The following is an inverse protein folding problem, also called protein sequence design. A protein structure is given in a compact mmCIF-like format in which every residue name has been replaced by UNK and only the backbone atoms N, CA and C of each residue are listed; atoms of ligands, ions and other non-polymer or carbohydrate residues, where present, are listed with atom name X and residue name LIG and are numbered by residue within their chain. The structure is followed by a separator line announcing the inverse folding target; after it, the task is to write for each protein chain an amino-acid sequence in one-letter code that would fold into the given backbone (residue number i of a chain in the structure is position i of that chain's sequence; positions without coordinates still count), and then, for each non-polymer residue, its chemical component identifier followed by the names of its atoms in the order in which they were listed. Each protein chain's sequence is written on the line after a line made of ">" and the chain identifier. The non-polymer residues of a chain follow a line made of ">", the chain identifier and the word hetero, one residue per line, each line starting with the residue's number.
data_IF_223514243295
#
_entry.id   IF_223514243295
#
_cell.length_a   1.000
_cell.length_b   1.000
_cell.length_c   1.000
_cell.angle_alpha   90.00
_cell.angle_beta   90.00
_cell.angle_gamma   90.00
#
_symmetry.space_group_name_H-M   'P 1'
#
loop_
_entity.id
_entity.type
_entity.pdbx_description
1 polymer ?
#
# COMPACT_ATOMS: atom_id res chain seq x y z
N UNK A 1 -5.12 -37.87 4.95
CA UNK A 1 -6.14 -37.42 5.48
C UNK A 1 -5.47 -35.68 5.70
N UNK A 2 -5.42 -34.38 5.17
CA UNK A 2 -4.67 -33.59 5.72
C UNK A 2 -5.56 -32.76 6.59
N UNK A 3 -5.51 -32.37 8.00
CA UNK A 3 -5.80 -31.48 8.74
C UNK A 3 -5.06 -30.31 9.07
N UNK A 4 -5.97 -29.36 8.97
CA UNK A 4 -4.80 -27.69 9.14
C UNK A 4 -6.20 -27.25 10.31
N UNK A 5 -4.97 -26.64 11.30
CA UNK A 5 -5.46 -26.31 12.48
C UNK A 5 -4.48 -24.66 12.76
N UNK A 6 -5.50 -23.60 13.27
CA UNK A 6 -5.03 -22.19 13.34
C UNK A 6 -5.02 -21.91 15.22
N UNK A 7 -3.80 -21.83 15.94
CA UNK A 7 -4.49 -21.15 17.21
C UNK A 7 -5.06 -20.30 17.51
N UNK A 8 -5.91 -20.09 18.29
CA UNK A 8 -6.65 -18.80 18.19
C UNK A 8 -6.52 -17.80 19.72
N UNK A 9 -5.22 -18.48 20.73
CA UNK A 9 -5.25 -18.27 21.75
C UNK A 9 -4.29 -16.75 21.62
N UNK A 10 -4.03 -15.57 22.14
CA UNK A 10 -3.41 -14.27 21.62
C UNK A 10 -2.06 -14.53 21.80
N UNK A 11 -0.78 -14.00 21.12
CA UNK A 11 0.44 -14.22 21.13
C UNK A 11 1.51 -14.23 22.69
N UNK A 12 1.06 -13.31 23.55
CA UNK A 12 1.67 -12.71 24.72
C UNK A 12 0.90 -14.33 25.75
N UNK A 13 0.53 -14.87 25.31
CA UNK A 13 -0.26 -16.04 26.14
C UNK A 13 0.62 -17.52 25.42
N UNK A 14 1.00 -17.12 24.38
CA UNK A 14 1.81 -18.18 23.89
C UNK A 14 3.43 -18.38 23.80
N UNK A 15 3.88 -19.54 24.06
CA UNK A 15 5.60 -19.65 24.49
C UNK A 15 6.33 -19.04 23.37
N UNK A 16 7.24 -18.24 23.50
CA UNK A 16 8.11 -17.59 22.07
C UNK A 16 8.27 -18.93 21.19
N UNK A 17 7.93 -18.76 19.85
CA UNK A 17 8.38 -19.55 18.77
C UNK A 17 7.02 -20.70 18.60
N UNK A 18 6.14 -20.48 18.94
CA UNK A 18 4.73 -21.51 19.37
C UNK A 18 4.32 -21.07 17.75
N UNK A 19 4.69 -22.18 16.98
CA UNK A 19 3.29 -21.94 15.44
C UNK A 19 2.29 -21.60 15.98
N UNK A 20 1.45 -20.90 14.93
CA UNK A 20 0.43 -20.57 14.99
C UNK A 20 -0.26 -21.53 14.41
N UNK A 21 0.15 -21.98 12.96
CA UNK A 21 -0.31 -22.67 12.22
C UNK A 21 -0.04 -24.42 12.24
N UNK A 22 -0.69 -25.14 12.26
CA UNK A 22 -0.57 -26.46 12.28
C UNK A 22 -1.37 -27.49 10.59
N UNK A 23 0.01 -28.34 10.42
CA UNK A 23 -0.55 -28.74 9.56
C UNK A 23 -0.52 -30.73 10.37
N UNK A 24 -0.79 -31.59 9.74
CA UNK A 24 -0.48 -32.95 10.37
C UNK A 24 0.51 -33.34 10.30
N UNK A 25 1.85 -33.97 10.84
CA UNK A 25 3.12 -34.33 10.49
C UNK A 25 2.68 -35.51 8.97
N UNK A 26 4.21 -35.45 8.75
CA UNK A 26 3.95 -36.50 7.41
C UNK A 26 4.10 -35.79 5.99
N UNK A 27 3.94 -36.25 4.68
CA UNK A 27 4.01 -35.82 3.66
C UNK A 27 2.48 -35.25 3.18
N UNK A 28 2.55 -33.92 3.22
CA UNK A 28 1.56 -33.04 2.73
C UNK A 28 1.01 -33.58 1.39
N UNK A 29 -0.68 -34.06 1.22
CA UNK A 29 -0.54 -33.87 -0.02
C UNK A 29 -2.24 -33.50 -0.54
N UNK A 30 -2.66 -33.12 -1.20
CA UNK A 30 -3.63 -32.92 -1.95
C UNK A 30 -3.71 -31.32 -2.03
N UNK A 31 -4.79 -30.90 -3.30
CA UNK A 31 -4.63 -29.59 -3.28
C UNK A 31 -6.07 -28.64 -3.25
N UNK A 32 -5.87 -28.19 -2.29
CA UNK A 32 -7.01 -26.89 -1.27
C UNK A 32 -7.68 -26.42 -3.00
N UNK A 33 -9.07 -26.73 -2.96
CA UNK A 33 -9.97 -25.65 -3.95
C UNK A 33 -9.35 -26.45 -5.82
N UNK A 34 -9.04 -27.71 -5.71
CA UNK A 34 -8.49 -27.91 -7.35
C UNK A 34 -10.04 -27.38 -8.36
N UNK A 35 -11.28 -27.45 -7.89
CA UNK A 35 -12.39 -26.81 -8.25
C UNK A 35 -12.20 -25.48 -8.67
N UNK A 36 -12.03 -24.47 -8.29
CA UNK A 36 -11.54 -23.19 -8.37
C UNK A 36 -10.87 -22.47 -9.31
N UNK A 37 -9.61 -23.54 -9.07
CA UNK A 37 -8.38 -23.25 -9.56
C UNK A 37 -8.25 -23.82 -11.60
N UNK A 38 -9.30 -24.84 -11.66
CA UNK A 38 -9.90 -25.36 -13.00
C UNK A 38 -10.07 -24.44 -13.95
N UNK A 39 -8.93 -24.63 -14.94
CA UNK A 39 -9.10 -23.52 -16.33
C UNK A 39 -8.73 -22.18 -16.11
N UNK A 40 -8.52 -21.97 -14.78
CA UNK A 40 -8.00 -20.33 -14.64
C UNK A 40 -6.57 -19.76 -14.88
N UNK A 41 -6.37 -19.13 -15.71
CA UNK A 41 -5.16 -18.59 -16.14
C UNK A 41 -4.41 -18.18 -14.93
N UNK A 42 -4.99 -17.44 -13.80
CA UNK A 42 -4.52 -16.56 -12.99
C UNK A 42 -4.63 -17.60 -11.41
N UNK A 43 -4.15 -17.93 -10.96
CA UNK A 43 -4.29 -18.55 -9.27
C UNK A 43 -3.81 -17.11 -8.53
N UNK A 44 -4.78 -17.41 -7.67
CA UNK A 44 -3.97 -16.86 -6.19
C UNK A 44 -3.41 -18.38 -5.22
N UNK A 45 -2.34 -18.04 -4.28
CA UNK A 45 -1.50 -18.97 -4.11
C UNK A 45 -1.31 -18.28 -2.49
N UNK A 46 -1.92 -18.66 -1.43
CA UNK A 46 -1.75 -18.26 -0.15
C UNK A 46 -0.40 -19.12 0.31
N UNK A 47 -0.04 -18.80 1.98
CA UNK A 47 0.96 -19.52 2.46
C UNK A 47 -0.10 -20.38 3.15
N UNK A 48 -1.00 -20.37 4.13
CA UNK A 48 -1.50 -20.87 5.09
C UNK A 48 -3.07 -21.00 4.54
N UNK A 49 -3.99 -22.26 4.89
CA UNK A 49 -5.98 -22.34 4.79
C UNK A 49 -6.03 -21.07 4.89
N UNK A 50 -5.98 -20.43 5.99
CA UNK A 50 -7.10 -19.36 6.35
C UNK A 50 -6.78 -18.22 5.43
N UNK A 51 -5.99 -17.76 4.93
CA UNK A 51 -5.44 -16.77 4.01
C UNK A 51 -6.47 -17.11 2.59
N UNK A 52 -6.12 -18.55 2.13
CA UNK A 52 -7.12 -18.69 1.74
C UNK A 52 -8.04 -18.13 1.64
N UNK A 53 -8.66 -19.12 2.54
CA UNK A 53 -10.36 -19.41 2.48
C UNK A 53 -10.56 -17.53 3.17
N UNK A 54 -9.92 -16.60 3.53
CA UNK A 54 -10.44 -15.35 3.71
C UNK A 54 -10.49 -14.90 2.47
N UNK A 55 -9.62 -14.97 0.90
CA UNK A 55 -9.87 -14.77 -0.61
C UNK A 55 -11.39 -15.19 -0.85
N UNK A 56 -11.63 -16.51 -0.22
CA UNK A 56 -12.57 -16.87 -0.79
C UNK A 56 -13.80 -16.50 -0.40
N UNK A 57 -14.28 -16.24 0.89
CA UNK A 57 -15.08 -15.58 1.45
C UNK A 57 -14.92 -14.60 0.69
N UNK A 58 -14.42 -13.75 0.60
CA UNK A 58 -14.55 -12.16 -0.50
C UNK A 58 -14.53 -12.40 -1.86
N UNK A 59 -14.68 -13.43 -2.03
CA UNK A 59 -15.56 -13.69 -3.60
C UNK A 59 -14.22 -14.29 -4.80
N UNK A 60 -13.06 -14.27 -4.18
CA UNK A 60 -12.11 -14.51 -5.24
C UNK A 60 -12.14 -16.40 -4.90
N UNK A 61 -12.62 -16.98 -5.70
CA UNK A 61 -12.18 -18.13 -6.53
C UNK A 61 -11.18 -18.94 -6.84
N UNK A 62 -10.68 -18.83 -7.47
CA UNK A 62 -9.43 -18.71 -8.03
C UNK A 62 -8.13 -18.67 -7.08
N UNK A 63 -8.35 -19.60 -6.22
CA UNK A 63 -7.66 -19.67 -5.05
C UNK A 63 -7.07 -20.89 -4.22
N UNK A 64 -5.93 -21.01 -4.23
CA UNK A 64 -5.38 -22.46 -3.35
C UNK A 64 -4.13 -21.82 -2.38
N UNK A 65 -3.92 -22.84 -2.00
CA UNK A 65 -2.99 -22.67 -0.26
C UNK A 65 -1.83 -23.93 -0.16
N UNK A 66 -0.64 -23.74 0.29
CA UNK A 66 0.37 -24.27 0.03
C UNK A 66 0.01 -24.56 1.94
N UNK A 67 1.31 -25.24 2.26
CA UNK A 67 1.40 -25.98 3.97
C UNK A 67 1.88 -25.34 4.19
N UNK A 68 2.05 -23.75 4.52
CA UNK A 68 3.20 -23.04 4.88
C UNK A 68 4.15 -22.58 3.70
N UNK A 69 5.41 -21.64 4.29
CA UNK A 69 5.98 -21.34 3.64
C UNK A 69 7.27 -22.51 2.93
N UNK A 70 7.45 -23.71 3.40
CA UNK A 70 7.95 -24.89 3.32
C UNK A 70 6.73 -25.98 1.95
N UNK A 71 5.84 -25.53 2.34
CA UNK A 71 4.58 -26.50 1.60
C UNK A 71 4.38 -26.57 0.41
N UNK A 72 4.93 -25.94 -0.42
CA UNK A 72 4.23 -26.24 -1.99
C UNK A 72 5.14 -27.30 -2.34
N UNK A 73 4.15 -28.57 -2.95
CA UNK A 73 4.63 -29.77 -3.27
C UNK A 73 4.30 -29.80 -4.66
N UNK A 74 4.91 -30.86 -5.57
CA UNK A 74 4.87 -31.07 -6.85
C UNK A 74 3.33 -31.60 -7.01
N UNK A 75 2.90 -32.00 -6.27
CA UNK A 75 1.05 -32.09 -6.88
C UNK A 75 0.48 -30.92 -7.09
N UNK A 76 0.90 -29.53 -5.96
CA UNK A 76 0.14 -28.31 -6.26
C UNK A 76 1.03 -27.98 -7.52
N UNK A 77 1.95 -28.06 -8.02
CA UNK A 77 2.62 -27.85 -8.99
C UNK A 77 2.33 -28.79 -10.76
N UNK A 78 2.08 -29.62 -10.19
CA UNK A 78 1.44 -30.32 -11.16
C UNK A 78 -0.14 -29.87 -11.83
N UNK A 79 -0.70 -29.53 -10.66
CA UNK A 79 -2.23 -29.29 -10.76
C UNK A 79 -2.64 -27.54 -11.35
N UNK A 80 -1.38 -26.68 -11.20
CA UNK A 80 -1.27 -26.03 -11.54
C UNK A 80 -1.13 -25.65 -13.43
N UNK A 81 -0.12 -26.59 -13.55
CA UNK A 81 0.34 -26.68 -15.17
C UNK A 81 -0.97 -27.55 -15.30
N UNK A 82 -1.58 -28.64 -15.34
CA UNK A 82 -2.69 -29.48 -15.47
C UNK A 82 -3.63 -28.44 -15.85
N UNK A 83 -3.85 -27.57 -15.14
CA UNK A 83 -5.18 -26.46 -15.00
C UNK A 83 -5.04 -25.44 -16.21
N UNK A 84 -3.77 -25.20 -16.95
CA UNK A 84 -3.66 -24.21 -18.24
C UNK A 84 -3.00 -22.85 -16.85
N UNK A 85 -2.75 -22.71 -15.82
CA UNK A 85 -2.33 -21.52 -15.25
C UNK A 85 -1.21 -21.09 -15.67
N UNK A 86 -1.57 -19.93 -16.26
CA UNK A 86 -0.43 -19.27 -16.93
C UNK A 86 0.71 -17.96 -15.70
N UNK A 87 -0.16 -17.76 -14.72
CA UNK A 87 0.29 -16.80 -13.77
C UNK A 87 -0.51 -17.30 -12.39
N UNK A 88 0.80 -16.94 -11.32
CA UNK A 88 0.29 -17.07 -9.73
C UNK A 88 0.30 -15.86 -9.26
N UNK A 89 -0.42 -15.48 -8.43
CA UNK A 89 -0.11 -14.26 -7.66
C UNK A 89 0.12 -14.94 -5.82
N UNK A 90 1.18 -15.07 -5.53
CA UNK A 90 1.83 -15.50 -4.58
C UNK A 90 1.53 -14.34 -3.13
N UNK A 91 1.09 -14.85 -2.55
CA UNK A 91 0.34 -13.71 -1.24
C UNK A 91 0.66 -14.75 0.09
N UNK A 92 1.61 -14.97 0.47
CA UNK A 92 2.58 -15.14 1.31
C UNK A 92 2.72 -13.49 2.44
N UNK A 93 3.07 -14.45 3.53
CA UNK A 93 2.55 -13.13 4.58
C UNK A 93 4.36 -12.25 4.23
N UNK A 94 3.69 -11.12 4.71
CA UNK A 94 4.80 -9.98 4.40
C UNK A 94 5.38 -10.08 5.57
N UNK A 95 6.61 -11.38 5.49
CA UNK A 95 7.16 -11.24 6.69
C UNK A 95 8.87 -11.86 5.98
N UNK A 96 9.91 -12.05 6.67
CA UNK A 96 11.17 -12.42 6.31
C UNK A 96 11.20 -14.10 5.44
N UNK A 97 10.77 -14.26 6.52
CA UNK A 97 10.19 -16.52 5.69
C UNK A 97 9.19 -16.72 4.45
N UNK A 98 8.13 -15.65 4.85
CA UNK A 98 7.29 -15.38 3.48
C UNK A 98 8.39 -14.82 2.25
N UNK A 99 8.61 -13.87 2.04
CA UNK A 99 9.41 -13.00 0.94
C UNK A 99 10.36 -14.07 0.59
N UNK A 100 11.05 -14.88 1.86
CA UNK A 100 12.34 -15.65 1.23
C UNK A 100 11.76 -16.50 0.47
N UNK A 101 10.58 -17.27 0.63
CA UNK A 101 10.18 -18.77 0.28
C UNK A 101 9.19 -17.95 -1.15
N UNK A 102 8.74 -17.06 -1.05
CA UNK A 102 7.97 -16.49 -2.56
C UNK A 102 9.07 -16.64 -3.77
N UNK A 103 10.39 -15.63 -3.47
CA UNK A 103 11.59 -15.75 -3.69
C UNK A 103 12.21 -16.90 -4.32
N UNK A 104 11.81 -17.81 -3.60
CA UNK A 104 12.60 -19.04 -3.77
C UNK A 104 11.40 -19.91 -4.78
N UNK A 105 10.70 -19.61 -5.31
CA UNK A 105 9.28 -20.05 -5.76
C UNK A 105 9.26 -19.96 -6.69
N UNK A 106 9.03 -18.39 -7.01
CA UNK A 106 8.99 -17.86 -8.11
C UNK A 106 10.18 -18.69 -9.69
N UNK A 107 11.32 -18.77 -9.52
CA UNK A 107 12.42 -19.89 -10.61
C UNK A 107 11.59 -20.82 -10.50
N UNK A 108 11.00 -21.53 -9.61
CA UNK A 108 10.38 -22.83 -10.57
C UNK A 108 8.96 -22.92 -10.73
N UNK A 109 8.32 -21.85 -10.73
CA UNK A 109 7.48 -21.23 -11.56
C UNK A 109 7.84 -21.34 -12.83
N UNK A 110 8.54 -20.09 -13.47
CA UNK A 110 8.91 -19.94 -14.60
C UNK A 110 9.46 -20.77 -15.35
N UNK A 111 10.23 -21.98 -14.56
CA UNK A 111 10.68 -22.79 -15.59
C UNK A 111 9.66 -23.83 -15.85
N UNK A 112 8.27 -23.93 -15.32
CA UNK A 112 7.25 -24.32 -15.82
C UNK A 112 6.21 -23.24 -16.58
N UNK A 113 6.85 -21.88 -16.80
CA UNK A 113 6.02 -21.22 -18.02
C UNK A 113 4.90 -20.37 -17.13
N UNK A 114 5.01 -20.48 -16.04
CA UNK A 114 4.30 -19.69 -15.12
C UNK A 114 4.76 -18.59 -14.99
N UNK A 115 3.88 -17.19 -14.58
CA UNK A 115 4.66 -15.85 -14.60
C UNK A 115 4.15 -15.86 -12.96
N UNK A 116 5.16 -15.87 -11.97
CA UNK A 116 5.07 -15.67 -10.38
C UNK A 116 4.79 -13.64 -10.25
N UNK A 117 3.97 -13.87 -9.51
CA UNK A 117 3.90 -12.10 -8.94
C UNK A 117 3.77 -11.89 -7.61
N UNK A 118 4.21 -10.95 -7.08
CA UNK A 118 4.07 -11.29 -5.32
C UNK A 118 3.79 -10.16 -5.20
N UNK A 119 1.95 -10.57 -3.67
CA UNK A 119 1.24 -9.90 -3.46
C UNK A 119 1.90 -8.88 -2.27
N UNK A 120 1.66 -7.75 -2.06
CA UNK A 120 2.51 -7.04 -1.14
C UNK A 120 1.34 -6.56 -0.24
N UNK A 121 1.51 -7.50 1.16
CA UNK A 121 0.94 -6.73 2.25
C UNK A 121 1.62 -5.71 2.96
N UNK A 122 0.92 -4.69 3.85
CA UNK A 122 1.71 -4.13 4.50
C UNK A 122 2.57 -5.22 5.33
N UNK A 123 3.70 -4.42 6.09
CA UNK A 123 4.85 -5.36 6.53
C UNK A 123 3.92 -6.19 8.11
N UNK A 124 4.32 -7.31 8.12
CA UNK A 124 4.16 -8.39 9.21
C UNK A 124 3.15 -8.64 9.23
N UNK A 125 1.99 -8.29 8.16
CA UNK A 125 0.59 -8.92 7.57
C UNK A 125 0.47 -10.19 7.26
N UNK A 126 -0.33 -11.38 7.49
CA UNK A 126 -1.01 -12.31 6.50
C UNK A 126 -2.52 -11.42 5.47
N UNK A 127 -2.62 -12.59 4.75
CA UNK A 127 -3.95 -12.05 3.81
C UNK A 127 -5.85 -11.50 5.05
N UNK A 128 -5.40 -12.42 6.01
CA UNK A 128 -6.66 -12.63 7.04
C UNK A 128 -6.47 -11.26 7.98
N UNK A 129 -5.77 -10.88 8.31
CA UNK A 129 -5.24 -9.61 9.04
C UNK A 129 -5.54 -8.67 8.53
N UNK A 130 -5.11 -8.56 7.21
CA UNK A 130 -5.38 -7.41 5.89
C UNK A 130 -6.79 -7.43 5.65
N UNK A 131 -7.14 -8.19 5.42
CA UNK A 131 -8.79 -8.38 5.41
C UNK A 131 -9.74 -8.05 6.79
N UNK A 132 -9.15 -8.34 7.90
CA UNK A 132 -9.53 -8.02 8.85
C UNK A 132 -9.56 -6.47 9.59
N UNK A 133 -8.51 -5.77 9.17
CA UNK A 133 -8.11 -4.29 9.22
C UNK A 133 -8.60 -3.45 8.29
N UNK A 134 -8.63 -3.91 6.47
CA UNK A 134 -9.11 -3.16 5.78
C UNK A 134 -10.38 -3.55 5.43
N UNK A 135 -11.38 -3.14 5.63
CA UNK A 135 -12.41 -3.23 5.20
C UNK A 135 -13.23 -2.21 3.96
N UNK A 136 -13.81 -2.66 3.30
CA UNK A 136 -14.35 -4.09 2.65
C UNK A 136 -13.36 -5.10 2.20
N UNK A 137 -12.96 -6.40 2.83
CA UNK A 137 -12.47 -6.90 2.17
C UNK A 137 -12.33 -7.77 0.80
N UNK A 138 -13.33 -7.89 0.20
CA UNK A 138 -13.06 -8.04 -0.80
C UNK A 138 -12.57 -6.65 -2.31
N UNK A 139 -12.89 -5.64 -2.00
CA UNK A 139 -12.11 -4.31 -2.39
C UNK A 139 -10.74 -4.25 -1.76
N UNK A 140 -10.41 -4.01 -1.15
CA UNK A 140 -8.74 -4.51 0.05
C UNK A 140 -8.09 -5.09 -0.55
N UNK A 141 -8.63 -6.32 -0.42
CA UNK A 141 -7.48 -7.84 -0.97
C UNK A 141 -7.71 -7.24 -2.51
N UNK A 142 -8.83 -6.83 -3.65
CA UNK A 142 -8.71 -6.90 -4.78
C UNK A 142 -7.36 -5.67 -5.09
N UNK A 143 -7.63 -4.85 -4.26
CA UNK A 143 -6.43 -3.53 -4.59
C UNK A 143 -5.17 -4.27 -4.47
N UNK A 144 -4.46 -5.13 -3.09
CA UNK A 144 -3.76 -5.77 -3.28
C UNK A 144 -2.96 -6.61 -4.59
N UNK A 145 -4.07 -7.57 -4.84
CA UNK A 145 -3.80 -8.44 -5.94
C UNK A 145 -3.85 -7.67 -7.36
N UNK A 146 -3.91 -6.29 -7.31
CA UNK A 146 -3.96 -5.11 -8.92
C UNK A 146 -2.50 -4.83 -8.16
N UNK A 147 -1.85 -4.15 -7.22
CA UNK A 147 -0.53 -4.34 -7.24
C UNK A 147 0.59 -5.01 -6.86
N UNK A 148 0.13 -6.22 -7.47
CA UNK A 148 1.10 -7.70 -7.23
C UNK A 148 2.34 -7.06 -8.32
N UNK A 149 3.53 -7.60 -7.91
CA UNK A 149 4.70 -7.22 -8.42
C UNK A 149 5.05 -8.42 -9.32
N UNK A 150 5.39 -7.91 -10.12
CA UNK A 150 6.47 -9.59 -11.19
C UNK A 150 7.64 -9.68 -10.63
N UNK A 151 7.86 -11.20 -10.00
CA UNK A 151 9.44 -11.53 -9.34
C UNK A 151 9.87 -12.61 -9.93
N UNK A 152 9.90 -12.44 -11.28
CA UNK A 152 10.30 -13.59 -12.32
C UNK A 152 11.53 -12.92 -13.08
N UNK A 153 12.70 -13.88 -13.46
CA UNK A 153 13.55 -13.29 -14.27
C UNK A 153 12.72 -12.72 -16.29
N UNK A 154 12.98 -11.07 -15.47
CA UNK A 154 12.75 -10.86 -17.11
C UNK A 154 11.35 -9.37 -17.01
N UNK A 155 11.50 -9.31 -18.27
CA UNK A 155 9.85 -8.75 -18.81
C UNK A 155 8.32 -9.88 -18.35
N UNK A 156 7.69 -8.93 -17.65
CA UNK A 156 6.40 -9.40 -17.22
C UNK A 156 5.58 -9.69 -18.75
N UNK A 157 5.21 -10.78 -18.92
CA UNK A 157 4.69 -11.77 -20.27
C UNK A 157 3.03 -11.19 -20.49
N UNK A 158 2.89 -10.35 -21.74
CA UNK A 158 1.98 -10.21 -21.89
C UNK A 158 0.71 -11.13 -22.13
N UNK A 159 -0.76 -10.77 -21.27
CA UNK A 159 -1.77 -12.07 -21.07
C UNK A 159 -2.15 -11.53 -22.20
N UNK A 160 -2.78 -12.64 -22.72
CA UNK A 160 -3.79 -12.78 -23.98
C UNK A 160 -5.03 -12.49 -23.45
N UNK A 161 -5.69 -11.63 -23.31
CA UNK A 161 -7.04 -11.67 -22.89
C UNK A 161 -8.20 -12.48 -23.62
N UNK A 162 -8.61 -13.52 -23.07
CA UNK A 162 -9.53 -14.54 -23.76
C UNK A 162 -10.75 -14.11 -22.49
N UNK A 163 -11.62 -13.93 -22.66
CA UNK A 163 -12.96 -13.50 -21.67
C UNK A 163 -13.27 -14.93 -21.29
N UNK A 164 -13.17 -15.86 -20.28
CA UNK A 164 -13.40 -17.14 -20.19
C UNK A 164 -15.25 -16.96 -19.75
N UNK A 165 -15.72 -17.48 -20.44
CA UNK A 165 -17.00 -17.36 -20.12
C UNK A 165 -17.17 -18.83 -19.45
N UNK A 166 -17.86 -18.81 -18.15
CA UNK A 166 -17.95 -19.92 -16.92
C UNK A 166 -19.10 -20.34 -17.46
N UNK A 167 -19.58 -21.33 -18.40
CA UNK A 167 -21.49 -21.73 -18.11
C UNK A 167 -21.73 -22.29 -16.37
N UNK A 168 -22.48 -21.32 -16.43
CA UNK A 168 -23.10 -22.17 -15.28
C UNK A 168 -23.74 -23.39 -15.14
N UNK A 169 -23.41 -24.32 -15.03
CA UNK A 169 -23.55 -25.67 -14.53
C UNK A 169 -23.62 -26.20 -13.24
N UNK A 170 -24.88 -25.51 -12.82
CA UNK A 170 -25.09 -26.07 -11.39
C UNK A 170 -25.59 -27.65 -11.40
N UNK A 171 -24.27 -27.96 -10.46
CA UNK A 171 -24.78 -29.72 -9.79
C UNK A 171 -25.23 -29.52 -9.08
N UNK A 172 -25.82 -30.32 -7.91
CA UNK A 172 -27.11 -30.02 -7.31
C UNK A 172 -26.33 -30.69 -5.85
N UNK A 173 -26.81 -29.56 -4.68
CA UNK A 173 -26.55 -29.28 -3.59
C UNK A 173 -27.17 -31.11 -2.72
N UNK A 174 -26.79 -31.35 -2.34
CA UNK A 174 -27.24 -32.61 -1.51
C UNK A 174 -27.53 -32.12 0.16
N UNK A 175 -29.14 -31.87 0.32
CA UNK A 175 -29.77 -31.84 1.45
C UNK A 175 -28.63 -32.07 2.85
N UNK A 176 -28.54 -31.17 4.32
CA UNK A 176 -28.08 -31.68 5.52
C UNK A 176 -29.51 -31.83 5.72
N UNK A 177 -29.54 -32.99 7.05
CA UNK A 177 -30.65 -32.86 7.55
C UNK A 177 -30.31 -32.32 9.04
N UNK A 178 -31.27 -31.91 9.96
CA UNK A 178 -31.06 -30.83 10.64
C UNK A 178 -31.35 -31.14 12.43
N UNK A 179 -30.92 -30.41 13.28
CA UNK A 179 -31.10 -30.09 14.44
C UNK A 179 -30.49 -29.32 14.99
N UNK A 180 -30.53 -27.62 15.55
CA UNK A 180 -32.20 -26.73 16.08
C UNK A 180 -31.17 -25.56 16.32
N UNK A 181 -32.39 -24.83 16.07
CA UNK A 181 -33.03 -23.76 16.33
C UNK A 181 -32.58 -22.70 17.09
N UNK A 182 -32.83 -21.50 17.00
CA UNK A 182 -33.86 -20.69 16.88
C UNK A 182 -33.57 -19.44 16.19
N UNK A 183 -34.06 -18.81 15.16
CA UNK A 183 -34.03 -17.52 14.66
C UNK A 183 -35.01 -16.21 15.62
N UNK A 184 -35.47 -15.32 15.13
CA UNK A 184 -35.84 -14.64 13.83
C UNK A 184 -35.55 -13.34 13.52
N UNK A 185 -35.30 -13.03 11.79
CA UNK A 185 -35.40 -11.86 11.29
C UNK A 185 -35.37 -10.41 11.44
N UNK A 186 -34.87 -9.84 9.75
CA UNK A 186 -35.98 -9.88 9.14
C UNK A 186 -34.82 -9.14 7.96
N UNK A 187 -34.61 -9.70 7.11
CA UNK A 187 -34.85 -9.02 5.04
C UNK A 187 -33.75 -7.81 5.31
N UNK A 188 -33.04 -7.45 3.91
CA UNK A 188 -32.75 -7.57 2.67
C UNK A 188 -31.83 -7.91 1.92
N UNK A 189 -32.74 -8.15 0.60
CA UNK A 189 -31.94 -8.75 -0.53
C UNK A 189 -30.97 -7.65 -1.44
N UNK A 190 -29.15 -7.81 -0.94
CA UNK A 190 -28.56 -7.11 -1.78
C UNK A 190 -28.15 -8.06 -2.94
N UNK A 191 -28.48 -8.05 -3.87
CA UNK A 191 -27.86 -8.57 -5.21
C UNK A 191 -26.43 -8.56 -4.76
N UNK A 192 -25.50 -9.43 -4.48
CA UNK A 192 -24.19 -9.46 -4.49
C UNK A 192 -23.16 -9.35 -6.07
N UNK A 193 -22.99 -8.56 -6.76
CA UNK A 193 -22.14 -8.25 -7.96
C UNK A 193 -20.70 -8.94 -7.27
N UNK A 194 -20.38 -10.23 -8.02
CA UNK A 194 -19.07 -10.88 -8.07
C UNK A 194 -18.16 -10.14 -8.34
N UNK A 195 -17.08 -10.15 -7.74
CA UNK A 195 -16.01 -8.99 -8.37
C UNK A 195 -15.44 -9.53 -9.52
N UNK A 196 -15.37 -8.64 -10.84
CA UNK A 196 -14.42 -9.17 -12.02
C UNK A 196 -13.06 -9.36 -11.72
N UNK A 197 -12.32 -10.44 -12.70
CA UNK A 197 -11.48 -10.90 -12.15
C UNK A 197 -10.44 -9.70 -12.19
N UNK A 198 -8.88 -9.72 -10.82
CA UNK A 198 -8.52 -9.17 -10.58
C UNK A 198 -7.35 -8.93 -11.70
N UNK A 199 -6.84 -8.25 -12.69
CA UNK A 199 -5.94 -8.06 -13.48
C UNK A 199 -5.65 -6.89 -13.72
N UNK A 200 -4.54 -6.26 -13.39
CA UNK A 200 -3.81 -5.16 -13.53
C UNK A 200 -3.77 -5.21 -15.20
N UNK A 201 -4.24 -5.11 -16.06
CA UNK A 201 -3.20 -4.99 -17.88
C UNK A 201 -2.52 -3.98 -18.15
N UNK A 202 -1.24 -4.65 -18.63
CA UNK A 202 -0.30 -2.98 -18.78
C UNK A 202 -0.94 -3.34 -20.27
N UNK A 203 -1.77 -2.15 -20.42
CA UNK A 203 -2.09 -1.53 -21.57
C UNK A 203 -0.73 -1.30 -22.02
N UNK A 204 -0.15 -1.96 -23.58
CA UNK A 204 0.94 -0.62 -24.00
C UNK A 204 0.45 1.06 -23.80
N UNK A 205 1.09 2.06 -23.00
CA UNK A 205 1.80 2.74 -22.97
C UNK A 205 1.38 3.91 -24.73
N UNK A 206 0.02 4.28 -24.97
CA UNK A 206 0.08 5.18 -25.91
C UNK A 206 0.61 6.12 -25.47
N UNK A 207 1.97 6.80 -25.89
CA UNK A 207 2.50 7.87 -25.88
C UNK A 207 1.53 8.56 -26.30
N UNK A 208 0.36 9.38 -25.41
CA UNK A 208 -0.33 10.29 -26.16
C UNK A 208 0.27 11.58 -25.93
N UNK A 209 0.82 12.44 -26.61
CA UNK A 209 1.20 13.52 -26.83
C UNK A 209 0.84 14.81 -25.55
N UNK A 210 1.74 15.07 -24.89
CA UNK A 210 0.37 15.66 -23.50
C UNK A 210 1.25 16.90 -23.53
N UNK A 211 1.10 18.08 -24.11
CA UNK A 211 1.56 19.45 -24.16
C UNK A 211 1.17 19.48 -22.69
N UNK A 212 2.25 19.49 -21.62
CA UNK A 212 2.54 20.17 -20.06
C UNK A 212 3.21 21.46 -20.32
N UNK A 213 1.93 22.55 -19.96
CA UNK A 213 2.54 23.80 -19.83
C UNK A 213 1.93 24.03 -18.34
N UNK A 214 2.77 25.16 -17.92
CA UNK A 214 2.82 25.60 -16.61
C UNK A 214 1.58 25.38 -15.70
N UNK A 215 0.40 25.48 -15.66
CA UNK A 215 -0.79 25.29 -15.79
C UNK A 215 -2.07 24.67 -16.13
N UNK A 216 -1.46 24.31 -17.53
CA UNK A 216 -2.62 23.70 -18.56
C UNK A 216 -1.79 22.27 -18.88
N UNK A 217 -2.69 21.24 -18.50
CA UNK A 217 -2.21 20.00 -19.29
C UNK A 217 -2.87 20.07 -20.43
N UNK A 218 -2.39 19.52 -21.84
CA UNK A 218 -3.44 19.64 -22.91
C UNK A 218 -2.73 17.99 -23.07
N UNK A 219 -4.35 16.95 -23.70
CA UNK A 219 -4.07 15.72 -24.55
C UNK A 219 -5.14 15.83 -25.30
N UNK A 220 -4.48 15.27 -26.33
CA UNK A 220 -5.22 15.32 -27.96
C UNK A 220 -5.26 13.66 -28.52
N UNK A 221 -6.53 13.17 -28.09
CA UNK A 221 -7.10 11.97 -28.98
C UNK A 221 -7.91 12.07 -29.97
N UNK A 222 -6.98 11.81 -30.91
CA UNK A 222 -7.57 12.16 -32.81
C UNK A 222 -7.79 13.66 -32.84
N UNK A 223 -8.96 13.81 -33.10
CA UNK A 223 -9.93 15.11 -33.76
C UNK A 223 -10.22 16.01 -31.73
N UNK A 224 -10.29 14.76 -30.73
CA UNK A 224 -10.67 15.43 -29.63
C UNK A 224 -9.43 16.42 -28.57
N UNK A 225 -10.19 17.41 -28.18
CA UNK A 225 -8.93 18.04 -27.46
C UNK A 225 -8.90 17.93 -25.82
N UNK A 226 -8.62 18.14 -24.80
CA UNK A 226 -8.21 17.55 -23.73
C UNK A 226 -7.77 19.02 -22.77
N UNK A 227 -8.67 19.15 -21.97
CA UNK A 227 -7.49 20.53 -21.08
C UNK A 227 -7.70 19.96 -19.89
N UNK A 228 -6.77 20.34 -19.24
CA UNK A 228 -6.81 19.59 -17.85
C UNK A 228 -5.95 21.28 -16.91
N UNK A 229 -6.93 21.84 -15.60
CA UNK A 229 -6.34 22.59 -15.03
C UNK A 229 -6.48 22.47 -13.38
N UNK A 230 -5.80 22.75 -12.69
CA UNK A 230 -6.09 22.77 -10.97
C UNK A 230 -4.99 21.54 -10.68
N UNK A 231 -4.54 20.56 -11.44
CA UNK A 231 -3.49 19.45 -11.06
C UNK A 231 -2.37 20.14 -9.89
N UNK A 232 -2.15 21.39 -9.86
CA UNK A 232 -1.31 21.90 -8.84
C UNK A 232 -1.26 22.24 -7.49
N UNK A 233 -2.88 21.99 -7.50
CA UNK A 233 -3.83 21.98 -5.99
C UNK A 233 -3.77 21.20 -5.06
N UNK A 234 -3.62 19.81 -5.66
CA UNK A 234 -3.71 18.59 -5.32
C UNK A 234 -2.70 17.44 -4.83
N UNK A 235 -2.22 18.21 -3.70
CA UNK A 235 -1.13 17.63 -3.32
C UNK A 235 -1.18 16.30 -2.15
N UNK A 236 -2.63 15.64 -2.15
CA UNK A 236 -2.88 15.12 -1.53
C UNK A 236 -3.59 13.62 -2.30
N UNK A 237 -3.53 12.11 -2.07
CA UNK A 237 -3.08 11.23 -3.05
C UNK A 237 -5.04 10.93 -3.08
N UNK A 238 -5.53 11.48 -2.22
CA UNK A 238 -7.18 10.56 -2.47
C UNK A 238 -8.01 11.77 -2.89
N UNK A 239 -7.38 12.73 -3.24
CA UNK A 239 -8.29 13.75 -3.91
C UNK A 239 -7.58 14.91 -5.56
N UNK A 240 -8.41 14.20 -6.16
CA UNK A 240 -7.95 14.53 -7.57
C UNK A 240 -8.97 15.33 -8.37
N UNK A 241 -9.46 16.71 -7.57
CA UNK A 241 -10.05 17.72 -8.22
C UNK A 241 -9.70 18.66 -9.02
N UNK A 242 -10.12 18.65 -10.38
CA UNK A 242 -9.70 19.23 -11.48
C UNK A 242 -10.45 19.89 -12.17
N UNK A 243 -10.40 20.61 -13.19
CA UNK A 243 -11.27 21.26 -14.17
C UNK A 243 -10.63 20.32 -15.61
N UNK A 244 -11.96 20.19 -16.46
CA UNK A 244 -11.86 19.53 -17.59
C UNK A 244 -12.40 20.04 -18.57
N UNK A 245 -11.76 20.16 -19.68
CA UNK A 245 -12.53 20.61 -21.08
C UNK A 245 -12.19 20.33 -21.99
N UNK A 246 -13.22 18.97 -22.24
CA UNK A 246 -13.33 18.77 -23.51
C UNK A 246 -13.99 19.37 -25.07
N UNK A 247 -12.86 19.37 -26.05
CA UNK A 247 -13.25 19.55 -27.01
C UNK A 247 -12.76 19.15 -28.36
N UNK A 248 -14.13 19.49 -29.18
CA UNK A 248 -14.01 19.08 -30.63
C UNK A 248 -14.54 19.78 -31.72
N UNK A 249 -14.01 19.41 -33.26
CA UNK A 249 -14.58 20.59 -33.98
C UNK A 249 -16.22 20.90 -34.24
N UNK A 250 -16.91 20.00 -33.50
CA UNK A 250 -18.12 20.00 -33.20
C UNK A 250 -19.25 20.93 -32.23
N UNK A 251 -18.41 20.87 -31.07
CA UNK A 251 -18.48 21.20 -29.43
C UNK A 251 -17.61 21.13 -28.32
N UNK A 252 -18.09 22.20 -27.22
CA UNK A 252 -17.04 22.26 -26.67
C UNK A 252 -17.86 21.80 -25.10
N UNK A 253 -17.62 21.18 -24.17
CA UNK A 253 -18.04 20.69 -22.55
C UNK A 253 -16.77 20.98 -21.45
N UNK A 254 -17.17 21.64 -20.29
CA UNK A 254 -16.51 21.67 -19.21
C UNK A 254 -17.12 21.41 -18.01
N UNK A 255 -16.40 21.19 -17.45
CA UNK A 255 -16.89 20.82 -15.80
C UNK A 255 -15.83 20.85 -14.78
N UNK A 256 -15.86 21.26 -13.45
CA UNK A 256 -14.99 20.83 -12.42
C UNK A 256 -15.46 19.69 -11.65
N UNK A 257 -14.98 18.71 -11.48
CA UNK A 257 -15.01 17.25 -10.47
C UNK A 257 -13.88 16.49 -10.23
N UNK A 258 -14.41 15.90 -8.78
CA UNK A 258 -13.20 15.09 -8.75
C UNK A 258 -13.34 13.63 -9.55
N UNK A 259 -12.24 13.31 -9.99
CA UNK A 259 -11.91 12.32 -11.08
C UNK A 259 -12.12 11.49 -10.52
N UNK A 260 -11.65 10.69 -8.86
CA UNK A 260 -11.88 9.75 -8.64
C UNK A 260 -13.74 9.67 -7.91
N UNK A 261 -14.28 10.07 -8.19
CA UNK A 261 -15.71 10.29 -7.78
C UNK A 261 -16.71 9.49 -9.47
N UNK A 262 -16.83 8.15 -9.30
CA UNK A 262 -17.82 7.59 -10.05
C UNK A 262 -18.95 7.68 -10.43
N UNK A 263 -19.68 8.24 -9.88
CA UNK A 263 -20.92 9.19 -10.33
C UNK A 263 -20.97 10.28 -10.64
N UNK A 264 -19.96 11.26 -9.96
CA UNK A 264 -19.45 12.50 -10.93
C UNK A 264 -18.57 12.21 -12.62
N UNK A 265 -18.08 11.15 -12.54
CA UNK A 265 -17.42 10.97 -13.91
C UNK A 265 -18.67 10.50 -14.85
N UNK A 266 -19.30 9.78 -14.04
CA UNK A 266 -20.97 9.02 -15.09
C UNK A 266 -21.69 10.59 -16.26
N UNK A 267 -21.57 11.41 -14.83
CA UNK A 267 -22.37 12.82 -15.17
C UNK A 267 -21.87 13.26 -16.28
N UNK A 268 -20.70 14.23 -15.89
CA UNK A 268 -19.69 14.46 -17.07
C UNK A 268 -19.70 13.54 -18.33
N UNK A 269 -19.17 12.38 -18.31
CA UNK A 269 -19.43 11.27 -19.83
C UNK A 269 -20.66 11.37 -20.16
N UNK A 270 -21.60 11.49 -19.52
CA UNK A 270 -23.27 11.94 -20.47
C UNK A 270 -22.96 13.06 -21.17
N UNK A 271 -22.65 13.72 -20.48
CA UNK A 271 -22.96 15.74 -21.18
C UNK A 271 -22.23 15.90 -21.74
N UNK A 272 -20.88 15.60 -21.84
CA UNK A 272 -19.93 15.41 -23.01
C UNK A 272 -20.10 14.67 -24.01
N UNK A 273 -20.95 13.42 -23.95
CA UNK A 273 -21.40 12.44 -25.30
C UNK A 273 -21.80 13.51 -26.09
N UNK A 274 -23.00 13.95 -25.41
CA UNK A 274 -24.65 14.74 -25.86
C UNK A 274 -23.55 15.83 -26.77
N UNK A 275 -22.93 16.93 -26.35
CA UNK A 275 -22.21 18.17 -26.60
C UNK A 275 -21.39 17.33 -27.62
N UNK A 276 -20.21 16.82 -27.51
CA UNK A 276 -19.23 16.59 -28.61
C UNK A 276 -19.57 15.61 -29.76
N UNK A 277 -20.88 14.91 -29.75
CA UNK A 277 -21.57 13.57 -30.69
C UNK A 277 -20.65 12.88 -30.77
N UNK A 278 -20.24 12.33 -29.43
CA UNK A 278 -18.94 11.02 -29.77
C UNK A 278 -19.79 9.94 -28.50
N UNK A 279 -19.45 8.66 -29.15
CA UNK A 279 -20.03 7.55 -28.10
C UNK A 279 -19.60 7.89 -26.91
N UNK A 280 -20.19 7.40 -26.24
CA UNK A 280 -20.08 7.33 -24.47
C UNK A 280 -19.26 6.42 -24.09
N UNK A 281 -18.96 5.08 -24.70
CA UNK A 281 -17.64 4.40 -24.45
C UNK A 281 -16.34 4.56 -24.66
N UNK A 282 -16.34 6.03 -25.54
CA UNK A 282 -15.06 6.51 -26.16
C UNK A 282 -14.63 7.47 -25.13
N UNK A 283 -15.03 8.38 -24.57
CA UNK A 283 -15.43 9.42 -23.78
C UNK A 283 -15.02 8.61 -22.24
N UNK A 284 -15.78 7.58 -22.09
CA UNK A 284 -15.50 7.09 -20.83
C UNK A 284 -13.57 6.18 -20.75
N UNK A 285 -13.52 5.72 -22.12
CA UNK A 285 -11.94 5.57 -22.43
C UNK A 285 -10.66 6.49 -22.51
N UNK A 286 -11.21 7.79 -23.22
CA UNK A 286 -10.33 8.92 -22.76
C UNK A 286 -10.19 9.34 -21.69
N UNK A 287 -11.33 9.29 -20.80
CA UNK A 287 -10.97 9.67 -19.20
C UNK A 287 -10.29 8.60 -18.79
N UNK A 288 -10.76 7.30 -18.44
CA UNK A 288 -9.74 6.45 -18.12
C UNK A 288 -7.91 6.65 -18.19
N UNK A 289 -7.77 7.10 -19.21
CA UNK A 289 -6.50 7.36 -20.35
C UNK A 289 -6.01 8.74 -19.27
N UNK A 290 -6.66 9.68 -19.40
CA UNK A 290 -6.76 10.83 -18.62
C UNK A 290 -5.92 10.86 -17.03
N UNK A 291 -6.93 9.94 -16.38
CA UNK A 291 -6.74 9.67 -15.10
C UNK A 291 -5.59 8.97 -14.54
N UNK A 292 -5.18 8.27 -15.97
CA UNK A 292 -3.96 7.40 -15.40
C UNK A 292 -2.63 8.40 -15.80
N UNK A 293 -2.71 9.03 -16.96
CA UNK A 293 -1.27 10.55 -16.88
C UNK A 293 -1.78 11.16 -16.25
N UNK A 294 -2.67 11.59 -15.25
CA UNK A 294 -2.61 12.80 -14.25
C UNK A 294 -2.06 11.81 -12.79
N UNK A 295 -2.57 10.98 -12.80
CA UNK A 295 -1.59 10.14 -11.32
C UNK A 295 -0.42 10.06 -11.80
N UNK A 296 0.51 9.94 -13.37
CA UNK A 296 2.15 9.56 -13.23
C UNK A 296 2.42 10.95 -12.87
N UNK A 297 1.72 12.36 -13.70
CA UNK A 297 2.33 13.35 -13.16
C UNK A 297 2.09 13.86 -11.88
N UNK A 298 0.74 13.85 -11.12
CA UNK A 298 1.19 13.70 -9.45
C UNK A 298 1.97 13.15 -8.76
N UNK A 299 2.06 11.99 -9.20
CA UNK A 299 3.26 10.73 -8.77
C UNK A 299 4.91 11.54 -9.04
N UNK A 300 4.85 12.02 -9.98
CA UNK A 300 6.03 12.83 -10.31
C UNK A 300 6.50 14.06 -9.87
N UNK A 301 4.98 14.64 -9.57
CA UNK A 301 5.20 16.52 -8.88
C UNK A 301 5.19 16.07 -7.40
N UNK A 302 4.81 14.80 -6.73
CA UNK A 302 4.65 14.50 -5.27
C UNK A 302 6.33 13.92 -5.27
N UNK A 303 6.81 13.37 -5.79
CA UNK A 303 8.09 12.76 -5.84
C UNK A 303 9.22 13.75 -6.10
N UNK A 304 9.06 15.14 -6.27
CA UNK A 304 9.94 16.08 -6.99
C UNK A 304 9.44 17.06 -5.77
N UNK A 305 8.44 17.22 -5.02
CA UNK A 305 8.41 18.11 -3.72
C UNK A 305 9.17 16.96 -2.52
N UNK A 306 8.78 16.17 -2.41
CA UNK A 306 9.17 15.06 -1.58
C UNK A 306 10.72 14.71 -1.47
N UNK A 307 11.14 14.80 -2.66
CA UNK A 307 13.07 14.65 -2.77
C UNK A 307 13.64 15.60 -1.61
N UNK A 308 13.51 16.02 -0.81
CA UNK A 308 14.31 16.64 0.19
C UNK A 308 15.59 17.64 -0.65
N UNK A 309 15.56 18.63 -1.26
CA UNK A 309 16.12 18.78 -1.70
C UNK A 309 17.29 19.30 -0.65
N UNK A 310 18.64 18.56 -0.66
CA UNK A 310 19.54 17.99 0.12
C UNK A 310 20.20 19.46 0.60
N UNK A 311 19.84 19.78 1.77
CA UNK A 311 19.83 20.89 2.88
C UNK A 311 21.40 20.96 2.35
N UNK A 312 21.87 21.90 2.02
CA UNK A 312 23.22 22.24 2.14
C UNK A 312 23.51 22.39 3.19
N UNK A 313 24.27 21.59 4.09
CA UNK A 313 25.02 21.49 5.27
C UNK A 313 26.37 22.56 4.42
N UNK A 314 26.32 23.70 5.47
CA UNK A 314 27.41 24.59 5.41
C UNK A 314 28.94 24.10 5.86
N UNK A 315 29.42 23.93 4.78
CA UNK A 315 30.95 22.96 5.02
C UNK A 315 31.70 23.50 6.47
N UNK A 316 31.83 23.60 7.52
CA UNK A 316 32.13 24.20 8.37
C UNK A 316 33.75 24.13 7.90
N UNK A 317 34.17 25.75 8.43
CA UNK A 317 35.47 26.17 8.40
C UNK A 317 36.42 25.76 9.00
N UNK A 318 37.76 25.31 9.17
CA UNK A 318 39.10 24.41 9.38
C UNK A 318 38.92 25.25 11.20
N UNK A 319 38.47 26.58 11.37
CA UNK A 319 38.65 27.27 12.51
C UNK A 319 37.35 26.73 13.42
N UNK A 320 36.31 26.37 12.78
CA UNK A 320 35.25 26.41 13.29
C UNK A 320 34.70 25.17 13.98
N UNK A 321 36.11 24.09 13.35
CA UNK A 321 36.28 22.58 13.30
C UNK A 321 36.99 22.40 14.43
N UNK A 322 38.18 23.15 14.61
CA UNK A 322 38.74 23.17 15.81
C UNK A 322 38.12 23.61 17.07
N UNK A 323 37.82 25.18 16.79
CA UNK A 323 37.24 24.87 18.08
C UNK A 323 36.21 24.50 18.93
N UNK A 324 35.27 23.56 17.71
CA UNK A 324 34.34 22.56 18.24
C UNK A 324 34.64 21.37 18.91
N UNK A 325 35.64 20.82 18.15
CA UNK A 325 36.46 19.79 18.88
C UNK A 325 37.55 20.52 20.28
N UNK A 326 37.60 21.29 20.18
CA UNK A 326 38.52 21.51 21.75
C UNK A 326 37.43 21.92 22.53
N UNK A 327 35.58 22.39 22.23
CA UNK A 327 34.60 22.57 23.51
C UNK A 327 34.40 20.89 23.49
N UNK A 328 34.16 20.03 22.60
CA UNK A 328 33.58 18.59 22.67
C UNK A 328 35.13 17.15 23.61
N UNK A 329 36.09 17.99 23.82
CA UNK A 329 37.35 17.25 24.72
C UNK A 329 37.45 18.09 26.05
N UNK A 330 36.60 18.97 26.08
CA UNK A 330 36.54 19.33 27.56
C UNK A 330 36.11 18.57 28.41
N UNK A 331 36.72 18.32 30.06
CA UNK A 331 36.41 17.33 30.48
C UNK A 331 35.34 17.50 31.76
N UNK A 332 35.01 19.25 31.64
CA UNK A 332 33.59 19.65 32.41
C UNK A 332 32.51 20.44 31.17
N UNK A 333 32.71 19.54 29.96
CA UNK A 333 31.57 19.91 29.39
C UNK A 333 29.73 19.61 29.24
N UNK A 334 29.90 18.90 30.11
CA UNK A 334 28.50 18.45 31.36
C UNK A 334 27.75 20.10 31.69
N UNK A 335 28.81 20.61 32.54
CA UNK A 335 28.86 21.86 33.70
C UNK A 335 28.67 22.65 32.35
N UNK A 336 29.30 22.90 31.71
CA UNK A 336 29.50 23.98 30.26
C UNK A 336 28.24 23.76 29.82
N UNK A 337 27.29 22.65 29.06
CA UNK A 337 26.48 22.72 28.59
C UNK A 337 25.11 23.62 29.60
N UNK A 338 24.84 22.95 30.65
CA UNK A 338 23.86 23.17 31.90
C UNK A 338 24.31 24.67 31.62
N UNK A 339 25.36 25.00 31.78
CA UNK A 339 25.58 26.69 31.88
C UNK A 339 25.39 27.90 30.85
N UNK A 340 25.49 26.96 29.34
CA UNK A 340 25.01 27.53 28.06
C UNK A 340 23.24 27.51 27.78
N UNK A 341 22.62 26.28 28.75
CA UNK A 341 21.16 26.39 28.60
C UNK A 341 20.68 27.50 29.69
N UNK A 342 21.41 27.36 30.95
CA UNK A 342 21.07 28.54 31.74
C UNK A 342 21.09 30.07 31.19
N UNK A 343 22.19 29.90 30.53
CA UNK A 343 22.25 31.62 29.20
C UNK A 343 21.33 31.76 28.65
N UNK A 344 20.70 30.93 28.04
CA UNK A 344 19.34 31.02 27.44
C UNK A 344 18.49 31.43 27.78
N UNK A 345 18.08 31.03 29.30
CA UNK A 345 17.11 31.60 30.02
C UNK A 345 16.37 30.10 30.78
N UNK A 346 16.98 29.23 30.74
CA UNK A 346 16.56 28.49 31.39
C UNK A 346 17.18 27.98 32.74
N UNK A 347 16.78 28.63 33.72
CA UNK A 347 17.48 28.90 35.79
C UNK A 347 16.59 27.52 36.65
N UNK A 348 17.52 26.70 37.05
CA UNK A 348 17.19 26.12 38.19
C UNK A 348 16.63 24.34 37.45
N UNK A 349 16.80 24.09 36.35
CA UNK A 349 16.14 22.88 36.09
C UNK A 349 17.61 22.32 34.98
N UNK A 350 18.69 21.84 35.84
CA UNK A 350 20.12 21.86 35.24
C UNK A 350 20.05 19.98 34.89
N UNK A 351 19.49 19.34 35.38
CA UNK A 351 18.98 18.04 35.28
C UNK A 351 17.85 17.71 33.89
N UNK A 352 16.89 18.49 33.80
CA UNK A 352 16.19 18.34 32.85
C UNK A 352 16.77 19.17 31.63
N UNK A 353 17.33 20.26 31.39
CA UNK A 353 18.24 20.53 30.59
C UNK A 353 19.48 19.86 30.01
N UNK A 354 19.76 19.30 31.40
CA UNK A 354 21.20 18.38 30.29
C UNK A 354 20.53 16.81 29.76
N UNK A 355 19.12 16.33 30.24
CA UNK A 355 18.72 15.29 30.04
C UNK A 355 18.08 15.16 28.43
N UNK A 356 17.50 16.21 28.38
CA UNK A 356 16.60 17.47 26.66
C UNK A 356 17.83 17.20 26.10
N UNK A 357 19.02 17.75 26.43
CA UNK A 357 19.96 18.01 25.32
C UNK A 357 20.35 17.18 24.94
N UNK A 358 20.85 15.38 25.55
CA UNK A 358 21.40 14.65 25.35
C UNK A 358 20.58 13.52 24.28
N UNK A 359 19.26 14.10 25.21
CA UNK A 359 17.85 13.27 23.66
C UNK A 359 17.72 14.14 22.09
N UNK A 360 18.44 15.31 22.18
CA UNK A 360 18.25 16.10 21.45
C UNK A 360 19.39 15.26 20.36
N UNK A 361 20.54 15.63 21.19
CA UNK A 361 21.99 15.03 20.22
C UNK A 361 21.79 13.47 19.53
N UNK A 362 20.91 12.65 20.37
CA UNK A 362 20.55 11.40 20.14
C UNK A 362 20.51 11.02 18.76
N UNK A 363 19.57 12.00 18.07
CA UNK A 363 19.49 11.97 16.70
C UNK A 363 19.92 11.48 16.15
N UNK A 364 22.13 11.61 16.03
CA UNK A 364 23.09 11.33 15.37
C UNK A 364 23.10 9.73 15.68
N UNK A 365 22.16 8.92 15.92
CA UNK A 365 22.71 7.83 16.58
C UNK A 365 21.74 7.01 16.18
N UNK A 366 21.91 5.65 15.59
CA UNK A 366 21.59 4.75 15.07
C UNK A 366 19.67 4.09 15.68
N UNK A 367 19.60 4.62 17.15
CA UNK A 367 18.29 4.45 17.97
C UNK A 367 18.14 5.81 18.99
N UNK A 368 17.80 6.82 17.94
CA UNK A 368 17.44 8.24 18.78
C UNK A 368 16.41 8.00 20.59
N UNK A 369 16.54 8.92 21.53
CA UNK A 369 15.71 8.78 22.22
C UNK A 369 14.47 9.64 22.08
N UNK A 370 13.72 9.10 22.68
CA UNK A 370 12.35 10.18 23.20
C UNK A 370 11.91 10.43 24.17
N UNK A 371 11.87 11.65 24.65
CA UNK A 371 11.31 12.38 25.88
C UNK A 371 10.29 12.97 25.95
N UNK A 372 9.47 12.58 26.71
CA UNK A 372 8.18 13.18 27.30
C UNK A 372 8.45 14.22 28.34
N UNK A 373 7.67 15.34 28.34
CA UNK A 373 8.03 16.66 29.30
C UNK A 373 6.98 16.78 29.74
N UNK A 374 6.77 16.29 31.12
CA UNK A 374 5.33 16.60 31.82
C UNK A 374 5.36 17.42 32.44
N UNK A 375 4.56 18.35 32.48
CA UNK A 375 4.34 19.49 33.91
C UNK A 375 3.05 19.72 34.26
N UNK A 376 2.86 20.45 34.96
CA UNK A 376 1.90 20.97 35.40
C UNK A 376 1.44 22.59 34.43
N UNK A 377 0.33 23.07 34.18
CA UNK A 377 0.20 24.42 33.29
C UNK A 377 1.17 25.63 33.75
N UNK A 378 1.54 26.14 33.15
CA UNK A 378 2.24 27.65 32.74
C UNK A 378 3.92 27.64 33.77
N UNK A 379 4.23 25.99 33.81
CA UNK A 379 5.15 26.00 34.63
C UNK A 379 6.39 25.85 33.57
N UNK A 380 6.24 26.85 32.50
CA UNK A 380 7.79 26.79 31.36
C UNK A 380 7.73 25.78 30.82
N UNK A 381 6.92 24.04 30.78
CA UNK A 381 7.43 23.13 29.54
C UNK A 381 7.88 23.52 27.94
N UNK A 382 7.16 24.73 27.81
CA UNK A 382 7.72 24.97 26.10
C UNK A 382 8.93 25.82 26.72
N UNK A 383 8.74 26.71 27.41
CA UNK A 383 10.35 27.27 27.36
C UNK A 383 11.54 26.16 27.32
N UNK A 384 11.31 25.04 28.40
CA UNK A 384 12.42 24.32 28.05
C UNK A 384 12.90 23.79 26.89
N UNK A 385 11.90 23.33 26.23
CA UNK A 385 11.86 22.66 24.82
C UNK A 385 12.29 23.56 24.16
N UNK A 386 11.81 24.75 24.00
CA UNK A 386 12.05 25.79 22.91
C UNK A 386 13.72 26.31 23.07
N UNK A 387 14.25 26.55 24.04
CA UNK A 387 15.63 26.62 24.61
C UNK A 387 16.48 25.74 24.32
N UNK A 388 16.09 24.02 24.39
CA UNK A 388 16.84 23.44 23.87
C UNK A 388 16.87 22.97 21.98
N UNK A 389 15.59 23.31 21.83
CA UNK A 389 15.52 22.61 20.38
C UNK A 389 16.46 24.36 19.70
N UNK A 390 16.21 25.47 20.17
CA UNK A 390 17.32 26.44 19.61
C UNK A 390 18.96 26.32 19.52
N UNK A 391 19.39 25.22 20.36
CA UNK A 391 20.78 24.57 20.69
C UNK A 391 20.89 23.84 19.04
N UNK A 392 19.40 23.22 18.08
CA UNK A 392 20.13 21.97 17.19
C UNK A 392 20.07 22.89 16.20
N UNK A 393 20.62 22.13 14.58
CA UNK A 393 20.50 22.78 13.30
C UNK A 393 18.83 23.03 13.10
N UNK A 394 18.52 24.64 12.81
CA UNK A 394 16.91 24.41 12.08
C UNK A 394 17.00 23.47 10.85
N UNK A 395 17.44 23.52 10.28
CA UNK A 395 17.25 22.36 9.43
C UNK A 395 16.60 20.65 9.60
N UNK A 396 17.31 20.85 10.78
CA UNK A 396 16.96 18.86 11.68
C UNK A 396 16.07 19.30 12.30
N UNK A 397 15.18 20.21 12.62
CA UNK A 397 14.01 20.84 13.74
C UNK A 397 12.80 20.71 12.41
N UNK A 398 11.57 19.79 13.39
CA UNK A 398 10.65 19.56 12.50
C UNK A 398 9.16 19.54 13.35
N UNK A 399 8.60 21.12 13.68
CA UNK A 399 7.41 21.66 14.72
C UNK A 399 6.66 20.70 14.34
N UNK A 400 5.73 19.97 15.12
CA UNK A 400 4.66 19.27 15.14
C UNK A 400 3.73 19.63 16.08
N UNK A 401 2.64 20.41 15.83
CA UNK A 401 1.70 21.37 17.09
C UNK A 401 -0.03 20.36 16.99
N UNK A 402 0.06 19.25 16.24
CA UNK A 402 -1.06 18.69 16.24
C UNK A 402 -0.78 17.00 15.34
N UNK A 403 -0.15 16.26 16.31
CA UNK A 403 -0.42 14.60 16.24
C UNK A 403 -1.75 13.82 16.67
N UNK A 404 -2.26 13.03 15.12
CA UNK A 404 -3.27 12.29 15.72
C UNK A 404 -2.18 11.00 15.87
N UNK A 405 -3.01 10.12 16.29
CA UNK A 405 -2.34 8.41 16.51
C UNK A 405 -1.73 7.78 15.46
N UNK A 406 -2.51 8.52 14.01
CA UNK A 406 -1.99 8.36 12.54
C UNK A 406 -1.19 8.82 12.29
N UNK A 407 -0.55 9.99 12.73
CA UNK A 407 0.82 10.78 12.50
C UNK A 407 1.87 10.27 12.97
N UNK A 408 1.74 9.75 13.97
CA UNK A 408 3.20 8.77 14.40
C UNK A 408 3.54 7.34 13.83
N UNK A 409 2.69 6.85 13.23
CA UNK A 409 2.84 6.03 12.27
C UNK A 409 3.90 5.84 10.69
N UNK A 410 3.83 6.84 10.49
CA UNK A 410 4.76 7.98 9.29
C UNK A 410 5.81 8.57 9.46
N UNK A 411 6.28 8.67 10.69
CA UNK A 411 7.38 9.07 11.12
C UNK A 411 8.60 8.37 11.55
N UNK A 412 8.81 7.16 11.29
CA UNK A 412 9.67 6.20 11.22
C UNK A 412 10.43 6.29 10.06
N UNK A 413 9.47 6.53 8.49
CA UNK A 413 10.09 6.11 7.59
C UNK A 413 10.77 7.49 6.48
N UNK A 414 11.10 8.39 7.85
CA UNK A 414 11.66 10.05 6.89
C UNK A 414 13.66 9.89 7.04
#
# INVERSE_FOLDING_TARGET
>A
MEVYGRKVTPDHQLRPGTAKHLYLPGPHRGVFNLAGIAGCEEVILCEALIDALTFWCAGYRHITSAFGVGGFTDELLAALIENGTQRVLIAYDRDEAGDAAAAKLAPVLEQHGIAPYRVLFPKGMDANEYALKLGPAPKSLGLALRQAEYIGSGVAPPLSVQSIKVDNAALPIAEPAPAAAVLPLAATSAVADLPEPCSPAPRPAQDIPAEVREHDIVLSFGERRYRIRGLEKNLAFDVLKVNVLASNERGMHVDTFDLYQAKVRAVFVKQAHLELGVEESVIQRDLGQLLLKLETLQDAKIKAATTPKAAVVPALSESDTAEALALLRDPDLINRIVADVSAIGVVGEDSTALVGYLACVSRKLDKPLAILIQSTSAAGKSTVMDALLSLMPESERVPYSAMTGQSLLYLGEQ
#
